data_IF_063147892789
#
_entry.id   IF_063147892789
#
_cell.length_a   1.000
_cell.length_b   1.000
_cell.length_c   1.000
_cell.angle_alpha   90.00
_cell.angle_beta   90.00
_cell.angle_gamma   90.00
#
_symmetry.space_group_name_H-M   'P 1'
#
loop_
_entity.id
_entity.type
_entity.pdbx_description
1 polymer ?
#
# COMPACT_ATOMS: atom_id res chain seq x y z
N UNK A 1 1.09 -28.37 -6.99
CA UNK A 1 0.93 -26.57 -6.12
C UNK A 1 -0.54 -25.55 -5.94
N UNK A 2 -0.89 -24.60 -4.94
CA UNK A 2 -2.18 -23.88 -5.40
C UNK A 2 -1.82 -22.68 -4.20
N UNK A 3 -2.54 -21.23 -5.50
CA UNK A 3 -2.36 -20.12 -4.31
C UNK A 3 -0.82 -19.42 -4.64
N UNK A 4 -0.61 -18.80 -3.53
CA UNK A 4 0.94 -17.68 -3.34
C UNK A 4 1.97 -18.77 -3.72
N UNK A 5 2.10 -19.87 -3.94
CA UNK A 5 3.41 -20.64 -4.10
C UNK A 5 3.11 -21.08 -5.60
N UNK A 6 2.03 -21.33 -5.58
CA UNK A 6 1.75 -21.98 -7.54
C UNK A 6 2.35 -20.14 -8.48
N UNK A 7 1.14 -19.57 -7.82
CA UNK A 7 2.08 -18.21 -8.76
C UNK A 7 3.04 -17.59 -8.93
N UNK A 8 4.41 -17.47 -7.35
CA UNK A 8 5.36 -17.54 -7.08
C UNK A 8 6.17 -18.12 -8.10
N UNK A 9 6.18 -19.82 -8.15
CA UNK A 9 6.95 -20.46 -9.49
C UNK A 9 6.75 -20.63 -11.02
N UNK A 10 4.99 -20.38 -10.95
CA UNK A 10 4.59 -20.13 -12.40
C UNK A 10 4.42 -18.80 -13.40
N UNK A 11 4.09 -17.82 -12.22
CA UNK A 11 3.89 -16.29 -12.82
C UNK A 11 5.09 -15.57 -12.86
N UNK A 12 5.56 -14.92 -13.71
CA UNK A 12 6.78 -14.07 -13.98
C UNK A 12 6.67 -12.33 -13.55
N UNK A 13 5.05 -12.23 -13.74
CA UNK A 13 4.46 -11.09 -13.31
C UNK A 13 4.44 -11.25 -11.77
N UNK A 14 4.47 -11.73 -11.56
CA UNK A 14 3.16 -12.09 -9.68
C UNK A 14 5.20 -11.93 -9.34
N UNK A 15 5.74 -12.47 -9.54
CA UNK A 15 7.98 -12.30 -8.99
C UNK A 15 8.24 -11.36 -8.90
N UNK A 16 7.25 -10.34 -10.34
CA UNK A 16 7.93 -8.69 -10.22
C UNK A 16 6.84 -8.21 -9.07
N UNK A 17 5.44 -8.35 -9.49
CA UNK A 17 4.73 -7.54 -7.92
C UNK A 17 4.87 -7.74 -6.71
N UNK A 18 5.73 -8.81 -6.44
CA UNK A 18 5.66 -9.30 -5.26
C UNK A 18 7.03 -8.63 -4.57
N UNK A 19 7.99 -8.48 -5.24
CA UNK A 19 9.45 -8.03 -5.31
C UNK A 19 9.36 -6.20 -5.41
N UNK A 20 8.74 -5.87 -6.12
CA UNK A 20 8.53 -4.47 -6.20
C UNK A 20 8.30 -3.60 -4.69
N UNK A 21 9.65 -2.87 -4.71
CA UNK A 21 9.90 -2.33 -3.35
C UNK A 21 9.23 -1.23 -3.10
N UNK A 22 8.43 -0.41 -4.43
CA UNK A 22 7.09 0.37 -4.18
C UNK A 22 6.06 0.02 -2.95
N UNK A 23 6.17 -1.11 -3.23
CA UNK A 23 4.92 -1.87 -2.36
C UNK A 23 5.31 -2.32 -1.25
N UNK A 24 6.39 -2.41 -1.24
CA UNK A 24 7.77 -3.02 0.50
C UNK A 24 7.45 -2.16 1.29
N UNK A 25 7.00 -2.13 2.78
CA UNK A 25 7.36 -1.43 3.97
C UNK A 25 7.49 -2.20 4.81
N UNK A 26 8.29 -1.72 5.93
CA UNK A 26 8.38 -2.68 7.41
C UNK A 26 7.53 -1.74 8.19
N UNK A 27 6.85 -3.17 8.58
CA UNK A 27 5.84 -3.53 9.87
C UNK A 27 6.45 -3.91 10.95
N UNK A 28 5.45 -3.52 11.98
CA UNK A 28 5.30 -4.58 13.06
C UNK A 28 4.41 -5.81 13.07
N UNK A 29 5.70 -6.71 13.44
CA UNK A 29 4.92 -8.31 13.35
C UNK A 29 3.38 -8.76 13.53
N UNK A 30 2.87 -8.02 14.60
CA UNK A 30 1.34 -8.19 15.50
C UNK A 30 0.77 -7.58 14.17
N UNK A 31 0.96 -6.18 13.83
CA UNK A 31 0.17 -5.75 12.78
C UNK A 31 0.30 -5.97 11.50
N UNK A 32 0.96 -6.25 11.25
CA UNK A 32 1.31 -7.43 9.59
C UNK A 32 0.14 -8.36 9.91
N UNK A 33 0.12 -9.74 10.88
CA UNK A 33 -0.54 -10.72 10.74
C UNK A 33 -1.96 -10.33 10.96
N UNK A 34 -2.29 -8.94 11.59
CA UNK A 34 -3.54 -8.99 12.16
C UNK A 34 -4.53 -8.25 10.71
N UNK A 35 -3.48 -7.18 9.85
CA UNK A 35 -3.85 -6.85 8.73
C UNK A 35 -4.68 -7.71 7.78
N UNK A 36 -3.52 -8.70 7.62
CA UNK A 36 -3.71 -9.97 6.42
C UNK A 36 -3.97 -9.37 5.39
N UNK A 37 -4.99 -9.60 4.92
CA UNK A 37 -5.67 -8.92 3.42
C UNK A 37 -6.48 -8.30 3.43
N UNK A 38 -6.87 -7.61 4.61
CA UNK A 38 -8.13 -6.60 4.29
C UNK A 38 -8.01 -5.57 3.74
N UNK A 39 -9.20 -5.10 3.20
CA UNK A 39 -8.85 -3.91 2.53
C UNK A 39 -9.33 -2.99 3.40
N UNK A 40 -8.27 -1.80 2.91
CA UNK A 40 -8.14 -0.11 3.96
C UNK A 40 -9.86 0.43 3.73
N UNK A 41 -10.32 0.96 4.61
CA UNK A 41 -11.48 1.54 5.04
C UNK A 41 -11.27 2.86 5.94
N UNK A 42 -12.49 3.62 6.02
CA UNK A 42 -12.91 4.52 7.55
C UNK A 42 -13.45 3.63 8.51
N UNK A 43 -13.05 3.09 10.17
CA UNK A 43 -13.61 2.75 10.79
C UNK A 43 -14.15 3.71 11.77
N UNK A 44 -14.88 4.63 12.03
CA UNK A 44 -14.81 5.57 13.05
C UNK A 44 -15.24 4.84 14.05
N UNK A 45 -16.47 4.56 14.13
CA UNK A 45 -16.26 3.53 15.51
C UNK A 45 -15.92 3.01 16.57
N UNK A 46 -14.83 2.13 15.83
CA UNK A 46 -14.01 1.41 16.23
C UNK A 46 -12.87 1.93 17.03
N UNK A 47 -12.23 0.93 18.23
CA UNK A 47 -11.03 1.87 19.02
C UNK A 47 -9.97 0.86 18.26
N UNK A 48 -8.71 1.04 18.71
CA UNK A 48 -7.71 0.44 18.42
C UNK A 48 -7.57 -0.66 19.13
N UNK A 49 -6.95 -1.80 19.07
CA UNK A 49 -6.42 -3.01 19.67
C UNK A 49 -4.90 -2.73 19.78
N UNK A 50 -4.08 -1.85 19.64
CA UNK A 50 -2.31 -1.85 19.77
C UNK A 50 -2.57 -1.18 20.46
N UNK A 51 -2.90 0.08 21.81
CA UNK A 51 -2.55 0.48 22.47
C UNK A 51 -2.95 2.11 22.09
N UNK A 52 -1.24 2.72 22.05
CA UNK A 52 -0.85 3.88 21.50
C UNK A 52 -1.16 4.40 19.80
N UNK A 53 -0.97 2.58 18.88
CA UNK A 53 -0.73 2.94 17.63
C UNK A 53 -2.30 2.91 17.21
N UNK A 54 -3.00 3.70 16.41
CA UNK A 54 -4.47 4.41 16.45
C UNK A 54 -4.74 3.31 15.08
N UNK A 55 -4.10 2.55 15.01
CA UNK A 55 -4.52 1.05 13.78
C UNK A 55 -5.84 0.32 14.15
N UNK A 56 -6.93 0.39 13.62
CA UNK A 56 -7.79 -0.55 13.98
C UNK A 56 -8.10 -1.67 13.40
N UNK A 57 -8.56 -2.45 13.65
CA UNK A 57 -9.00 -3.58 12.79
C UNK A 57 -10.06 -4.35 13.15
N UNK A 58 -11.55 -4.21 12.59
CA UNK A 58 -12.75 -5.05 12.65
C UNK A 58 -13.35 -5.54 11.12
N UNK A 59 -13.81 -6.81 11.07
CA UNK A 59 -14.51 -7.07 10.17
C UNK A 59 -14.16 -7.24 8.70
N UNK A 60 -13.06 -7.75 8.64
CA UNK A 60 -11.88 -7.86 7.61
C UNK A 60 -11.87 -6.39 6.80
N UNK A 61 -11.91 -5.31 7.87
CA UNK A 61 -11.27 -4.07 7.24
C UNK A 61 -10.67 -3.27 8.16
N UNK A 62 -9.48 -2.52 7.54
CA UNK A 62 -8.22 -2.09 8.41
C UNK A 62 -8.55 -0.71 8.35
N UNK A 63 -8.13 0.00 9.34
CA UNK A 63 -8.13 1.53 9.48
C UNK A 63 -6.88 2.21 9.59
N UNK A 64 -6.00 2.33 8.97
CA UNK A 64 -4.55 2.51 9.38
C UNK A 64 -4.39 4.24 9.63
N UNK A 65 -3.51 4.18 10.49
CA UNK A 65 -3.18 5.29 11.04
C UNK A 65 -2.72 6.47 10.23
N UNK A 66 -3.33 8.05 10.29
CA UNK A 66 -3.05 9.26 9.76
C UNK A 66 -2.05 9.35 8.49
N UNK A 67 -1.29 9.10 9.23
CA UNK A 67 0.65 9.22 8.72
C UNK A 67 0.83 8.52 7.72
N UNK A 68 0.07 7.07 7.58
CA UNK A 68 0.20 6.04 6.79
C UNK A 68 -0.88 6.04 5.59
N UNK A 69 -1.60 6.91 5.65
CA UNK A 69 -3.39 6.86 4.78
C UNK A 69 -1.96 7.17 3.02
N UNK A 70 -1.59 7.93 3.45
CA UNK A 70 -1.30 9.36 2.22
C UNK A 70 -0.28 8.09 1.41
N UNK A 71 0.93 7.26 2.01
CA UNK A 71 1.55 6.93 1.60
C UNK A 71 0.67 5.18 0.85
N UNK A 72 -0.07 4.77 1.52
CA UNK A 72 -0.89 3.07 1.62
C UNK A 72 -1.59 3.87 0.34
N UNK A 73 -2.28 4.97 -0.13
CA UNK A 73 -3.39 5.75 -1.74
C UNK A 73 -2.10 5.49 -2.48
N UNK A 74 -0.84 6.43 -2.36
CA UNK A 74 -0.29 6.20 -3.68
C UNK A 74 0.84 5.20 -3.83
N UNK A 75 1.03 4.23 -3.26
CA UNK A 75 1.34 2.63 -3.20
C UNK A 75 -0.05 1.99 -3.99
N UNK A 76 -1.07 1.70 -3.90
CA UNK A 76 -2.42 1.63 -4.27
C UNK A 76 -2.29 2.06 -6.08
N UNK A 77 -2.40 3.47 -6.09
CA UNK A 77 -2.68 4.25 -7.59
C UNK A 77 -1.20 3.34 -8.21
N UNK A 78 -0.15 3.57 -7.33
CA UNK A 78 1.17 3.06 -8.27
C UNK A 78 0.83 1.52 -8.56
N UNK A 79 0.31 0.97 -8.23
CA UNK A 79 0.11 -1.23 -8.29
C UNK A 79 -1.09 -1.00 -9.43
N UNK A 80 -1.84 -0.04 -9.31
CA UNK A 80 -3.25 -0.61 -10.12
C UNK A 80 -2.35 -0.09 -11.68
N UNK A 81 -1.65 1.20 -11.63
CA UNK A 81 -1.05 2.44 -12.86
C UNK A 81 -0.10 0.82 -13.73
N UNK A 82 0.94 0.14 -12.78
CA UNK A 82 1.87 -0.48 -13.09
C UNK A 82 1.72 -1.86 -13.50
N UNK A 83 0.71 -2.57 -12.89
CA UNK A 83 0.26 -3.87 -12.86
C UNK A 83 -1.25 -4.13 -13.84
N UNK A 84 -1.60 -4.47 -14.61
CA UNK A 84 -2.42 -4.81 -15.37
C UNK A 84 -3.50 -5.66 -15.16
N UNK A 85 -2.88 -6.52 -14.35
CA UNK A 85 -3.55 -7.83 -13.80
C UNK A 85 -4.18 -7.38 -12.55
N UNK A 86 -3.81 -6.69 -11.91
CA UNK A 86 -4.01 -5.55 -10.31
C UNK A 86 -4.93 -4.55 -11.16
N UNK A 87 -6.34 -4.62 -10.04
CA UNK A 87 -7.40 -3.64 -10.35
C UNK A 87 -8.06 -3.61 -9.09
N UNK A 88 -8.16 -2.25 -8.30
CA UNK A 88 -9.38 -1.81 -7.43
C UNK A 88 -10.64 -2.14 -7.43
N UNK A 89 -11.67 -1.95 -6.87
CA UNK A 89 -12.53 -1.64 -6.85
C UNK A 89 -12.88 -0.30 -7.20
N UNK A 90 -14.15 0.07 -7.52
CA UNK A 90 -14.30 1.40 -7.74
C UNK A 90 -14.22 2.19 -6.29
N UNK A 91 -15.14 1.55 -5.08
CA UNK A 91 -14.98 1.74 -3.38
C UNK A 91 -13.40 2.41 -3.19
N UNK A 92 -12.55 1.29 -3.68
CA UNK A 92 -11.40 1.73 -3.11
C UNK A 92 -10.46 2.35 -3.99
N UNK A 93 -10.59 2.09 -5.32
CA UNK A 93 -9.82 3.48 -6.19
C UNK A 93 -10.34 5.16 -5.51
N UNK A 94 -11.68 5.39 -5.01
CA UNK A 94 -12.10 6.23 -4.69
C UNK A 94 -11.88 6.84 -2.94
N UNK A 95 -11.53 5.91 -2.52
CA UNK A 95 -10.69 5.67 -1.55
C UNK A 95 -9.40 6.31 -1.44
N UNK A 96 -8.45 5.51 -2.00
CA UNK A 96 -7.26 5.81 -2.37
C UNK A 96 -6.98 7.15 -3.05
N UNK A 97 -7.96 7.88 -3.98
CA UNK A 97 -7.97 9.36 -4.67
C UNK A 97 -8.21 10.31 -3.65
N UNK A 98 -8.82 9.74 -2.93
CA UNK A 98 -9.58 11.01 -1.89
C UNK A 98 -7.58 10.87 -0.77
N UNK A 99 -7.55 10.25 -0.51
CA UNK A 99 -6.22 9.95 0.66
C UNK A 99 -5.22 10.47 -0.04
N UNK A 100 -4.90 10.12 -1.14
CA UNK A 100 -3.76 10.90 -2.42
C UNK A 100 -3.62 12.63 -2.06
N UNK A 101 -5.04 13.04 -2.17
CA UNK A 101 -5.11 14.61 -2.06
C UNK A 101 -5.03 14.75 -0.68
N UNK A 102 -5.94 14.30 0.15
CA UNK A 102 -6.15 14.32 1.68
C UNK A 102 -4.86 14.55 1.92
N UNK A 103 -3.71 13.61 1.68
CA UNK A 103 -2.34 13.47 2.87
C UNK A 103 -1.13 13.45 1.82
N UNK A 104 -0.29 15.07 1.66
CA UNK A 104 0.61 15.09 0.93
C UNK A 104 1.85 14.31 1.02
N UNK A 105 2.67 14.30 -0.44
CA UNK A 105 3.88 13.74 -0.11
C UNK A 105 4.66 14.11 0.65
N UNK A 106 5.30 13.71 1.57
CA UNK A 106 6.60 13.62 2.41
C UNK A 106 7.68 13.57 2.24
N UNK A 107 8.61 14.39 2.43
CA UNK A 107 10.02 14.83 1.98
C UNK A 107 10.82 12.93 1.76
N UNK A 108 10.64 12.27 2.80
CA UNK A 108 10.85 10.96 3.08
C UNK A 108 10.12 10.11 1.99
N UNK A 109 9.31 10.38 1.48
CA UNK A 109 8.62 9.00 0.33
C UNK A 109 9.06 10.07 -0.89
N UNK A 110 9.48 11.04 -0.98
CA UNK A 110 10.05 11.20 -2.70
C UNK A 110 11.50 11.06 -2.37
N UNK A 111 12.72 11.07 -1.41
CA UNK A 111 13.69 10.17 -1.22
C UNK A 111 13.80 8.64 -1.11
N UNK A 112 12.54 7.93 -0.81
CA UNK A 112 12.69 6.77 -0.97
C UNK A 112 12.36 6.45 -2.16
N UNK A 113 11.38 7.01 -2.99
CA UNK A 113 10.98 6.82 -4.66
C UNK A 113 12.30 6.79 -4.87
N UNK A 114 12.83 7.94 -5.32
CA UNK A 114 14.73 7.99 -5.98
C UNK A 114 15.44 6.73 -5.60
N UNK A 115 15.58 6.61 -4.13
CA UNK A 115 16.63 5.30 -3.82
C UNK A 115 16.16 3.97 -4.46
N UNK A 116 14.78 3.62 -4.67
CA UNK A 116 13.70 2.95 -5.38
C UNK A 116 14.51 2.82 -6.45
N UNK A 117 13.90 3.98 -7.44
CA UNK A 117 14.10 3.89 -8.86
C UNK A 117 15.77 3.85 -9.14
N UNK A 118 16.63 4.32 -8.65
CA UNK A 118 18.03 3.65 -8.66
C UNK A 118 18.34 2.41 -8.56
N UNK A 119 17.89 1.60 -7.92
CA UNK A 119 18.07 0.23 -7.41
C UNK A 119 16.88 -0.85 -8.39
N UNK A 120 16.02 -0.54 -8.11
CA UNK A 120 14.56 -1.26 -9.15
C UNK A 120 14.79 -1.03 -10.85
N UNK A 121 15.15 0.62 -11.22
CA UNK A 121 14.98 1.12 -12.69
C UNK A 121 13.64 1.37 -13.53
N UNK A 122 12.72 1.35 -11.91
CA UNK A 122 11.20 2.06 -12.57
C UNK A 122 11.00 2.94 -10.92
N UNK A 123 10.14 4.12 -12.12
CA UNK A 123 9.95 5.23 -11.65
C UNK A 123 8.63 4.89 -10.65
N UNK A 124 8.26 5.72 -9.74
CA UNK A 124 6.74 5.43 -9.27
C UNK A 124 5.85 7.00 -9.50
N UNK A 125 5.85 7.17 -10.89
CA UNK A 125 5.21 8.51 -11.59
C UNK A 125 4.22 8.57 -10.37
N UNK A 126 3.20 8.23 -9.61
CA UNK A 126 2.70 8.61 -8.69
C UNK A 126 3.39 9.65 -7.77
N UNK A 127 4.02 8.97 -7.15
CA UNK A 127 4.77 9.58 -6.05
C UNK A 127 5.77 10.83 -6.67
N UNK A 128 6.92 10.08 -7.71
CA UNK A 128 7.01 11.58 -8.60
C UNK A 128 6.62 12.97 -8.32
N UNK A 129 5.47 12.86 -9.18
CA UNK A 129 4.02 14.03 -9.83
C UNK A 129 3.93 14.36 -8.82
N UNK A 130 4.42 14.01 -6.91
CA UNK A 130 3.83 14.79 -6.29
C UNK A 130 5.02 15.60 -5.60
N UNK A 131 6.17 15.13 -5.50
CA UNK A 131 7.25 15.62 -5.43
C UNK A 131 7.94 16.29 -5.93
N UNK A 132 7.30 18.05 -5.27
CA UNK A 132 7.72 19.18 -5.82
C UNK A 132 8.99 19.78 -5.03
#
# INVERSE_FOLDING_TARGET
>A
YKGRKCANKANKEYRYMQADMHNLFPAIGSVNAMRSNYNFQMLPSESSMFGSCPMKINDRKAEPPVGARGRIARTYLYMDQTYSRYSMSKSQKQLMNAWDKMYPVSKWECQRSKKIEAVQGNPNKIVNSRCR
#
